data_IF_364595872863
#
_entry.id   IF_364595872863
#
_cell.length_a   1.000
_cell.length_b   1.000
_cell.length_c   1.000
_cell.angle_alpha   90.00
_cell.angle_beta   90.00
_cell.angle_gamma   90.00
#
_symmetry.space_group_name_H-M   'P 1'
#
loop_
_entity.id
_entity.type
_entity.pdbx_description
1 polymer ?
#
# COMPACT_ATOMS: atom_id res chain seq x y z
N UNK A 1 13.02 34.41 13.22
CA UNK A 1 12.34 33.49 13.67
C UNK A 1 11.82 32.62 12.25
N UNK A 2 12.99 31.12 12.73
CA UNK A 2 12.52 30.20 11.17
C UNK A 2 11.54 29.37 11.85
N UNK A 3 10.54 29.45 11.25
CA UNK A 3 9.50 28.61 11.44
C UNK A 3 9.81 27.09 10.99
N UNK A 4 9.11 26.23 11.34
CA UNK A 4 9.62 24.85 11.55
C UNK A 4 9.28 24.64 9.98
N UNK A 5 10.56 24.17 8.84
CA UNK A 5 10.30 23.16 7.91
C UNK A 5 9.77 22.43 8.09
N UNK A 6 8.24 22.39 7.29
CA UNK A 6 8.10 21.10 7.09
C UNK A 6 8.62 20.03 6.07
N UNK A 7 9.31 19.30 6.85
CA UNK A 7 9.68 18.16 6.23
C UNK A 7 9.07 17.86 4.74
N UNK A 8 9.91 17.78 3.86
CA UNK A 8 9.27 17.53 2.62
C UNK A 8 9.54 15.79 1.95
N UNK A 9 8.98 14.91 3.49
CA UNK A 9 8.58 13.50 3.46
C UNK A 9 7.42 13.24 2.50
N UNK A 10 7.53 12.48 1.14
CA UNK A 10 6.89 12.20 0.64
C UNK A 10 5.54 11.45 1.55
N UNK A 11 4.32 11.56 1.33
CA UNK A 11 3.01 10.92 2.22
C UNK A 11 3.66 9.25 2.08
N UNK A 12 3.48 8.87 3.47
CA UNK A 12 3.92 7.40 3.50
C UNK A 12 2.44 6.60 2.65
N UNK A 13 3.12 5.86 2.12
CA UNK A 13 1.89 4.61 1.38
C UNK A 13 0.53 4.52 2.03
N UNK A 14 -0.48 4.27 1.65
CA UNK A 14 -1.79 3.84 2.46
C UNK A 14 -2.17 2.79 1.37
N UNK A 15 -2.51 1.80 2.39
CA UNK A 15 -3.66 0.81 2.06
C UNK A 15 -4.79 0.79 2.61
N UNK A 16 -5.77 0.25 1.67
CA UNK A 16 -7.17 -0.29 2.01
C UNK A 16 -7.20 -1.19 3.62
N UNK A 17 -7.86 -0.79 4.32
CA UNK A 17 -7.62 -1.51 5.87
C UNK A 17 -8.92 -1.34 6.71
N UNK A 18 -9.99 -2.35 7.07
CA UNK A 18 -10.89 -2.65 7.83
C UNK A 18 -10.52 -2.98 9.18
N UNK A 19 -9.76 -2.54 10.00
CA UNK A 19 -9.47 -2.48 11.55
C UNK A 19 -10.18 -1.79 12.19
N UNK A 20 -10.76 -2.91 13.63
CA UNK A 20 -11.40 -1.96 14.74
C UNK A 20 -10.57 -1.26 15.21
N UNK A 21 -11.12 0.58 15.63
CA UNK A 21 -10.15 0.67 16.65
C UNK A 21 -11.20 1.59 17.99
N UNK A 22 -10.40 1.74 18.61
CA UNK A 22 -11.14 2.21 20.20
C UNK A 22 -10.10 3.47 20.29
N UNK A 23 -11.19 4.49 20.55
CA UNK A 23 -10.67 6.13 21.03
C UNK A 23 -10.96 6.28 22.57
N UNK A 24 -10.15 6.50 23.36
CA UNK A 24 -10.52 7.05 24.44
C UNK A 24 -11.03 8.53 24.24
N UNK A 25 -11.90 9.00 24.46
CA UNK A 25 -12.30 10.64 24.60
C UNK A 25 -12.99 11.08 25.64
N UNK A 26 -13.10 12.49 25.58
CA UNK A 26 -13.78 12.89 27.22
C UNK A 26 -15.49 11.77 27.60
N UNK A 27 -16.11 11.91 26.27
CA UNK A 27 -17.39 11.08 26.67
C UNK A 27 -17.39 9.39 27.01
N UNK A 28 -16.51 8.85 27.44
CA UNK A 28 -16.08 7.89 27.09
C UNK A 28 -15.57 6.96 25.84
N UNK A 29 -15.22 5.43 25.62
CA UNK A 29 -14.95 5.04 24.27
C UNK A 29 -15.37 5.02 23.71
N UNK A 30 -15.04 5.28 22.30
CA UNK A 30 -15.69 5.57 20.91
C UNK A 30 -14.70 4.08 19.94
N UNK A 31 -15.97 2.88 19.85
CA UNK A 31 -15.30 2.08 18.73
C UNK A 31 -15.90 2.51 17.37
N UNK A 32 -14.33 2.56 16.70
CA UNK A 32 -14.87 3.02 14.69
C UNK A 32 -14.31 1.91 14.07
N UNK A 33 -14.13 1.90 12.79
CA UNK A 33 -13.25 0.90 11.89
C UNK A 33 -12.33 2.30 10.77
N UNK A 34 -11.07 1.57 10.97
CA UNK A 34 -10.34 2.55 9.90
C UNK A 34 -10.55 2.18 8.33
N UNK A 35 -10.57 2.90 7.45
CA UNK A 35 -10.49 2.88 5.96
C UNK A 35 -9.30 2.41 5.31
N UNK A 36 -8.45 3.22 5.76
CA UNK A 36 -7.03 2.92 5.18
C UNK A 36 -6.14 2.97 6.52
N UNK A 37 -4.84 2.80 6.24
CA UNK A 37 -3.78 2.85 7.13
C UNK A 37 -2.29 2.69 6.44
N UNK A 38 -1.75 3.74 6.77
CA UNK A 38 0.03 3.50 6.32
C UNK A 38 1.11 3.96 8.06
N UNK A 39 2.25 3.60 7.52
CA UNK A 39 3.44 3.36 8.68
C UNK A 39 3.19 4.58 9.56
N UNK A 40 2.52 5.86 8.94
CA UNK A 40 2.42 7.18 10.25
C UNK A 40 1.26 7.57 10.48
N UNK A 41 0.11 6.58 10.01
CA UNK A 41 -1.21 6.92 10.45
C UNK A 41 -2.26 5.97 9.97
N UNK A 42 -3.99 6.63 10.05
CA UNK A 42 -4.79 6.07 9.05
C UNK A 42 -6.03 6.73 9.40
N UNK A 43 -6.59 6.85 8.50
CA UNK A 43 -8.14 7.26 8.31
C UNK A 43 -9.16 6.23 8.71
N UNK A 44 -9.89 7.00 9.78
CA UNK A 44 -10.91 6.50 10.43
C UNK A 44 -12.38 6.96 10.19
N UNK A 45 -13.27 5.92 9.67
CA UNK A 45 -14.82 5.91 9.82
C UNK A 45 -15.50 6.14 11.00
N UNK A 46 -16.09 7.54 11.19
CA UNK A 46 -17.13 8.18 12.16
C UNK A 46 -17.59 8.97 11.80
N UNK A 47 -18.38 9.20 12.73
CA UNK A 47 -19.64 10.79 12.47
C UNK A 47 -19.59 11.33 13.79
N UNK A 48 -18.62 10.65 14.39
CA UNK A 48 -17.92 11.80 15.96
C UNK A 48 -16.70 12.76 15.61
N UNK A 49 -16.91 14.09 15.47
CA UNK A 49 -15.72 15.05 15.28
C UNK A 49 -15.27 15.21 16.45
N UNK A 50 -14.02 15.33 16.14
CA UNK A 50 -12.61 15.90 17.05
C UNK A 50 -12.19 16.71 16.65
N UNK A 51 -11.27 18.11 17.79
CA UNK A 51 -10.67 19.41 17.10
C UNK A 51 -9.59 18.46 16.03
N UNK A 52 -9.45 19.11 15.40
CA UNK A 52 -7.94 18.99 14.25
C UNK A 52 -6.72 19.51 15.48
N UNK A 53 -5.62 19.20 15.61
CA UNK A 53 -4.61 18.91 16.60
C UNK A 53 -4.59 18.21 17.77
N UNK A 54 -6.41 17.78 18.16
CA UNK A 54 -6.45 16.97 19.63
C UNK A 54 -5.70 15.86 19.73
N UNK A 55 -4.89 15.14 20.56
CA UNK A 55 -3.92 14.49 20.89
C UNK A 55 -5.20 13.18 21.64
N UNK A 56 -4.72 11.98 21.42
CA UNK A 56 -6.16 10.83 21.29
C UNK A 56 -5.46 9.63 21.75
N UNK A 57 -5.57 8.99 22.85
CA UNK A 57 -5.33 7.65 23.33
C UNK A 57 -6.36 6.92 22.20
N UNK A 58 -5.48 5.53 21.33
CA UNK A 58 -6.19 4.83 20.62
C UNK A 58 -5.85 3.82 20.59
N UNK A 59 -6.36 2.38 20.95
CA UNK A 59 -6.27 1.27 20.47
C UNK A 59 -6.59 0.46 19.35
N UNK A 60 -5.76 -0.33 18.45
CA UNK A 60 -5.39 -0.66 17.28
C UNK A 60 -6.03 -2.32 17.49
N UNK A 61 -6.81 -2.86 16.95
CA UNK A 61 -6.79 -4.32 16.69
C UNK A 61 -6.33 -4.58 15.58
N UNK A 62 -4.81 -5.72 15.44
CA UNK A 62 -4.31 -6.11 14.29
C UNK A 62 -4.76 -7.74 14.41
N UNK A 63 -4.92 -8.03 13.05
CA UNK A 63 -5.47 -9.66 12.70
C UNK A 63 -4.13 -10.51 12.97
N UNK A 64 -3.38 -10.69 14.56
CA UNK A 64 -2.30 -10.81 14.93
C UNK A 64 -2.49 -12.08 16.20
N UNK A 65 -3.86 -12.15 16.00
CA UNK A 65 -4.37 -12.69 17.64
C UNK A 65 -3.58 -12.01 18.92
N UNK A 66 -3.18 -10.79 19.27
CA UNK A 66 -2.44 -10.40 20.13
C UNK A 66 -3.02 -9.50 20.78
N UNK A 67 -2.79 -8.56 21.69
CA UNK A 67 -3.86 -7.57 22.07
C UNK A 67 -4.16 -5.92 21.61
N UNK A 68 -4.78 -5.66 21.46
CA UNK A 68 -4.93 -4.45 21.11
C UNK A 68 -3.76 -3.25 21.38
N UNK A 69 -3.12 -2.88 20.07
CA UNK A 69 -2.24 -2.24 20.63
C UNK A 69 -2.28 -0.91 20.22
N UNK A 70 -1.77 -0.03 21.63
CA UNK A 70 -1.94 0.94 21.99
C UNK A 70 -0.76 2.25 21.26
N UNK A 71 -1.63 3.82 21.06
CA UNK A 71 -0.74 4.46 20.64
C UNK A 71 -1.48 5.87 20.66
N UNK A 72 -0.71 7.23 21.28
CA UNK A 72 -1.34 8.27 20.95
C UNK A 72 -1.07 8.64 19.59
N UNK A 73 -2.46 9.89 18.80
CA UNK A 73 -2.37 9.94 18.02
C UNK A 73 -2.97 11.35 17.84
N UNK A 74 -2.37 12.18 17.04
CA UNK A 74 -2.84 13.44 16.50
C UNK A 74 -4.10 13.14 15.61
N UNK A 75 -5.32 13.90 15.85
CA UNK A 75 -6.23 14.46 14.77
C UNK A 75 -5.37 15.39 13.90
N UNK A 76 -5.02 15.02 12.24
CA UNK A 76 -4.53 15.90 11.59
C UNK A 76 -5.79 16.63 10.27
N UNK A 77 -6.95 15.86 10.46
CA UNK A 77 -7.64 16.04 9.20
C UNK A 77 -9.40 15.58 10.08
N UNK A 78 -10.37 16.39 9.34
CA UNK A 78 -11.81 15.71 9.90
C UNK A 78 -12.25 16.29 8.20
N UNK A 79 -12.71 14.62 8.49
CA UNK A 79 -14.62 14.84 7.42
C UNK A 79 -15.68 14.71 7.75
N UNK A 80 -16.10 15.85 8.12
CA UNK A 80 -17.52 16.07 8.73
C UNK A 80 -18.57 15.26 8.34
N UNK A 81 -19.51 15.17 8.68
CA UNK A 81 -20.71 14.62 7.58
C UNK A 81 -21.69 15.61 6.73
N UNK A 82 -21.17 16.94 7.07
CA UNK A 82 -21.87 17.82 5.95
C UNK A 82 -20.79 17.66 5.18
N UNK A 83 -19.66 17.87 5.03
CA UNK A 83 -18.44 17.66 3.65
C UNK A 83 -18.93 16.12 3.29
N UNK A 84 -18.79 15.44 3.96
CA UNK A 84 -19.34 14.16 3.58
C UNK A 84 -20.31 14.12 2.36
N UNK A 85 -21.43 14.56 2.61
CA UNK A 85 -22.81 14.32 2.08
C UNK A 85 -22.44 14.97 0.60
N UNK A 86 -22.19 16.43 0.68
CA UNK A 86 -21.12 17.00 -0.31
C UNK A 86 -20.03 16.47 -1.67
N UNK A 87 -19.19 15.79 -0.62
CA UNK A 87 -18.35 15.07 -2.03
C UNK A 87 -18.83 13.35 -2.05
N UNK A 88 -19.55 12.51 -0.91
CA UNK A 88 -20.22 11.26 -1.24
C UNK A 88 -18.67 10.70 -0.95
N UNK A 89 -18.03 10.70 0.09
CA UNK A 89 -17.00 10.22 0.59
C UNK A 89 -17.42 9.84 2.58
N UNK A 90 -17.15 8.79 2.96
CA UNK A 90 -17.63 8.70 4.31
C UNK A 90 -17.14 9.57 5.69
N UNK A 91 -18.07 10.23 6.41
CA UNK A 91 -17.34 11.15 7.18
C UNK A 91 -16.05 9.99 8.28
N UNK A 92 -15.17 10.92 8.78
CA UNK A 92 -13.83 10.39 9.87
C UNK A 92 -12.85 11.66 9.91
N UNK A 93 -12.09 10.77 10.47
CA UNK A 93 -10.70 11.18 10.93
C UNK A 93 -9.52 10.58 10.48
N UNK A 94 -8.91 11.66 9.82
CA UNK A 94 -7.55 11.27 9.31
C UNK A 94 -6.37 11.75 11.22
N UNK A 95 -5.52 10.76 11.14
CA UNK A 95 -5.25 10.75 12.32
C UNK A 95 -3.58 10.47 12.20
N UNK A 96 -2.93 10.66 12.81
CA UNK A 96 -1.14 10.50 12.68
C UNK A 96 -0.76 9.94 13.85
N UNK A 97 0.14 8.70 14.08
CA UNK A 97 0.48 8.19 14.83
C UNK A 97 1.86 9.35 15.48
N UNK A 98 1.70 9.26 16.89
CA UNK A 98 2.15 9.87 18.26
C UNK A 98 3.24 8.76 19.27
N UNK A 99 4.29 9.07 19.37
CA UNK A 99 4.99 8.21 20.08
C UNK A 99 4.85 6.80 19.82
N UNK A 100 5.35 6.64 18.56
CA UNK A 100 4.77 5.40 18.19
C UNK A 100 6.22 4.60 18.36
N UNK A 101 6.20 3.70 19.74
CA UNK A 101 7.85 3.18 19.55
C UNK A 101 8.13 2.34 18.75
N UNK A 102 9.06 1.39 18.67
CA UNK A 102 9.63 0.03 17.67
C UNK A 102 8.59 -0.97 17.41
N UNK A 103 7.88 -1.40 18.72
CA UNK A 103 7.26 -2.53 18.67
C UNK A 103 6.07 -2.47 17.72
N UNK A 104 5.30 -1.36 18.51
CA UNK A 104 4.17 -0.88 17.32
C UNK A 104 4.49 -0.40 16.19
N UNK A 105 5.27 0.47 15.58
CA UNK A 105 5.99 0.49 14.31
C UNK A 105 6.22 -0.97 13.54
N UNK A 106 6.76 -1.79 14.00
CA UNK A 106 7.03 -2.89 13.63
C UNK A 106 5.53 -3.94 13.42
N UNK A 107 4.70 -3.88 14.87
CA UNK A 107 3.54 -4.60 14.39
C UNK A 107 2.48 -3.87 13.55
N UNK A 108 2.70 -2.83 12.65
CA UNK A 108 1.73 -2.09 11.82
C UNK A 108 2.68 -2.13 10.68
N UNK A 109 4.21 -2.02 10.14
CA UNK A 109 4.72 -2.25 9.35
C UNK A 109 4.05 -3.96 8.91
N UNK A 110 4.37 -4.96 9.50
CA UNK A 110 4.13 -6.56 9.22
C UNK A 110 2.49 -6.67 8.77
N UNK A 111 1.71 -5.62 9.40
CA UNK A 111 0.29 -5.80 8.75
C UNK A 111 0.21 -5.43 7.26
N UNK A 112 0.67 -3.88 7.38
CA UNK A 112 0.89 -3.69 5.76
C UNK A 112 1.55 -4.38 5.24
N UNK A 113 2.72 -5.27 5.25
CA UNK A 113 3.13 -6.39 4.32
C UNK A 113 2.25 -7.77 4.35
N UNK A 114 1.45 -7.63 4.24
CA UNK A 114 0.48 -8.83 5.00
C UNK A 114 -0.70 -8.20 4.12
N UNK A 115 -1.12 -7.10 4.07
CA UNK A 115 -2.49 -7.01 3.25
C UNK A 115 -2.37 -7.47 1.54
N UNK A 116 -1.13 -7.25 0.53
CA UNK A 116 -1.10 -7.52 -0.32
C UNK A 116 -0.58 -8.85 -1.00
N UNK A 117 -0.70 -9.73 0.25
CA UNK A 117 0.02 -11.19 0.48
C UNK A 117 -1.14 -11.75 0.33
N UNK A 118 -2.18 -11.08 1.13
CA UNK A 118 -3.69 -12.32 2.03
C UNK A 118 -4.78 -11.65 0.64
N UNK A 119 -4.39 -10.36 -0.36
CA UNK A 119 -5.59 -10.13 -0.98
C UNK A 119 -6.60 -11.07 -1.67
N UNK A 120 -7.89 -11.01 -1.79
CA UNK A 120 -8.38 -11.75 -2.28
C UNK A 120 -8.51 -11.53 -4.14
N UNK A 121 -7.28 -10.44 -4.59
CA UNK A 121 -7.52 -9.91 -6.01
C UNK A 121 -6.25 -11.22 -6.47
N UNK A 122 -6.60 -11.88 -6.94
CA UNK A 122 -5.26 -13.00 -7.13
C UNK A 122 -3.81 -12.48 -8.18
N UNK A 123 -4.61 -11.11 -8.64
CA UNK A 123 -3.28 -10.36 -9.71
C UNK A 123 -2.74 -10.10 -7.97
N UNK A 124 -3.11 -9.69 -7.48
CA UNK A 124 -2.14 -8.31 -6.37
C UNK A 124 -1.50 -9.66 -5.66
N UNK A 125 -2.05 -10.57 -5.88
CA UNK A 125 -1.12 -11.63 -4.63
C UNK A 125 -0.01 -12.12 -5.73
N UNK A 126 0.38 -12.48 -6.70
CA UNK A 126 1.12 -12.40 -7.62
C UNK A 126 2.20 -11.64 -7.90
N UNK A 127 1.75 -9.86 -7.71
CA UNK A 127 2.34 -8.74 -7.74
C UNK A 127 3.57 -8.95 -6.59
N UNK A 128 2.56 -9.18 -5.21
CA UNK A 128 3.48 -8.97 -4.19
C UNK A 128 4.58 -10.41 -3.95
N UNK A 129 4.14 -11.52 -4.59
CA UNK A 129 5.34 -12.83 -4.77
C UNK A 129 6.61 -12.04 -5.84
N UNK A 130 5.73 -11.57 -6.83
CA UNK A 130 7.24 -11.20 -7.51
C UNK A 130 7.85 -9.64 -7.09
N UNK A 131 7.35 -9.12 -6.58
CA UNK A 131 7.92 -8.08 -5.50
C UNK A 131 9.10 -8.54 -4.78
N UNK A 132 8.62 -9.47 -4.33
CA UNK A 132 9.48 -10.69 -2.65
C UNK A 132 10.47 -11.46 -3.47
N UNK A 133 10.60 -11.84 -5.15
CA UNK A 133 11.46 -12.74 -5.56
C UNK A 133 12.14 -11.44 -5.90
N UNK A 134 12.03 -10.21 -6.48
CA UNK A 134 13.22 -9.22 -6.52
C UNK A 134 13.72 -9.04 -5.42
N UNK A 135 13.33 -8.84 -4.37
CA UNK A 135 13.77 -8.22 -2.79
C UNK A 135 14.69 -9.17 -2.72
N UNK A 136 14.24 -10.33 -2.70
CA UNK A 136 15.11 -11.95 -1.81
C UNK A 136 16.12 -12.01 -3.01
N UNK A 137 15.88 -12.46 -3.83
CA UNK A 137 16.68 -13.22 -5.10
C UNK A 137 17.51 -12.41 -5.68
N UNK A 138 17.64 -10.59 -5.94
CA UNK A 138 18.04 -9.41 -6.89
C UNK A 138 17.53 -9.34 -7.88
N UNK A 139 17.39 -8.55 -8.65
CA UNK A 139 17.15 -8.16 -9.57
C UNK A 139 18.09 -7.83 -11.08
N UNK A 140 18.38 -8.34 -12.22
CA UNK A 140 18.69 -8.06 -13.06
C UNK A 140 17.80 -7.47 -14.24
N UNK A 141 18.89 -7.32 -15.29
CA UNK A 141 18.29 -6.47 -16.96
C UNK A 141 18.81 -8.04 -17.85
N UNK A 142 18.30 -7.55 -19.16
CA UNK A 142 18.47 -8.85 -20.13
C UNK A 142 17.94 -10.20 -19.85
N UNK A 143 18.06 -10.70 -18.60
CA UNK A 143 18.24 -11.97 -18.47
C UNK A 143 16.60 -12.48 -18.18
N UNK A 144 16.31 -13.21 -18.00
CA UNK A 144 14.57 -13.57 -16.98
C UNK A 144 15.60 -14.03 -15.48
N UNK A 145 16.16 -14.97 -15.68
CA UNK A 145 16.56 -15.26 -14.40
C UNK A 145 18.12 -15.23 -14.80
N UNK A 146 18.52 -14.32 -14.07
CA UNK A 146 20.20 -14.51 -14.16
C UNK A 146 21.11 -16.04 -13.73
N UNK A 147 22.84 -16.87 -13.82
CA UNK A 147 22.47 -17.66 -13.55
C UNK A 147 23.03 -17.47 -11.54
N UNK A 148 23.08 -16.01 -11.10
CA UNK A 148 22.92 -15.91 -9.73
C UNK A 148 22.14 -15.90 -9.35
N UNK A 149 20.57 -16.31 -9.65
CA UNK A 149 19.72 -16.53 -9.39
C UNK A 149 18.67 -15.38 -9.38
N UNK A 150 19.15 -13.79 -9.80
CA UNK A 150 18.70 -12.78 -10.05
C UNK A 150 16.95 -12.81 -10.98
N UNK A 151 16.27 -12.16 -10.55
CA UNK A 151 15.46 -12.02 -11.92
C UNK A 151 14.93 -10.51 -12.27
N UNK A 152 14.57 -10.46 -14.13
CA UNK A 152 14.21 -9.52 -14.72
C UNK A 152 12.76 -8.95 -13.87
N UNK A 153 12.06 -8.63 -14.37
CA UNK A 153 10.78 -7.60 -13.89
C UNK A 153 9.63 -8.96 -14.48
N UNK A 154 10.18 -9.35 -15.66
CA UNK A 154 9.23 -9.99 -16.59
C UNK A 154 9.17 -11.71 -15.86
N UNK A 155 10.64 -12.17 -15.47
CA UNK A 155 11.21 -12.99 -14.89
C UNK A 155 10.39 -12.90 -13.61
N UNK A 156 10.17 -12.75 -12.54
CA UNK A 156 9.81 -12.31 -11.38
C UNK A 156 8.25 -12.65 -11.63
N UNK A 157 7.52 -12.36 -12.49
CA UNK A 157 6.16 -12.00 -12.94
C UNK A 157 5.85 -13.16 -13.18
N UNK A 158 6.41 -14.20 -14.52
CA UNK A 158 6.22 -15.23 -14.53
C UNK A 158 6.58 -16.78 -13.68
N UNK A 159 7.49 -16.44 -13.09
CA UNK A 159 7.92 -17.23 -11.40
C UNK A 159 7.16 -17.35 -10.72
N UNK A 160 6.16 -16.30 -10.70
CA UNK A 160 5.02 -15.93 -9.41
C UNK A 160 3.64 -16.47 -10.15
N UNK A 161 3.64 -16.34 -11.59
CA UNK A 161 2.58 -16.85 -11.90
C UNK A 161 2.32 -18.37 -12.00
N UNK A 162 3.49 -19.33 -12.19
CA UNK A 162 3.66 -20.68 -12.09
C UNK A 162 3.11 -21.03 -13.98
N UNK A 163 2.36 -22.43 -14.00
CA UNK A 163 1.58 -22.58 -15.07
C UNK A 163 0.45 -21.91 -15.72
N UNK A 164 -0.12 -20.39 -14.52
CA UNK A 164 -1.09 -19.62 -14.63
C UNK A 164 -0.97 -18.50 -15.89
N UNK A 165 -0.93 -19.03 -17.70
CA UNK A 165 -0.52 -17.98 -18.12
C UNK A 165 -1.97 -16.67 -18.67
N UNK A 166 -3.44 -17.09 -18.05
CA UNK A 166 -4.24 -15.83 -17.76
C UNK A 166 -4.09 -15.16 -17.11
N UNK A 167 -3.26 -15.59 -15.70
CA UNK A 167 -3.25 -14.32 -14.60
C UNK A 167 -1.33 -13.94 -14.85
N UNK A 168 -0.47 -14.97 -15.68
CA UNK A 168 0.51 -13.83 -15.84
C UNK A 168 0.56 -12.58 -16.82
N UNK A 169 -0.59 -13.09 -17.90
CA UNK A 169 -1.20 -12.23 -18.96
C UNK A 169 -1.80 -10.77 -18.30
N UNK A 170 -2.55 -11.00 -16.79
CA UNK A 170 -3.17 -10.12 -16.22
C UNK A 170 -2.25 -9.27 -15.73
N UNK A 171 -0.93 -9.72 -14.94
CA UNK A 171 -0.47 -8.94 -14.01
C UNK A 171 0.32 -8.19 -14.93
N UNK A 172 0.99 -8.52 -16.33
CA UNK A 172 1.77 -7.90 -17.35
C UNK A 172 0.75 -6.67 -17.47
N UNK A 173 -0.24 -6.84 -18.18
CA UNK A 173 -1.20 -5.63 -18.18
C UNK A 173 -1.13 -4.54 -16.94
N UNK A 174 -1.87 -5.16 -15.81
CA UNK A 174 -1.74 -4.38 -14.82
C UNK A 174 -0.28 -3.57 -14.20
N UNK A 175 0.98 -3.93 -14.83
CA UNK A 175 2.42 -3.26 -14.95
C UNK A 175 2.42 -2.44 -15.90
N UNK A 176 1.97 -2.88 -17.37
CA UNK A 176 2.17 -1.90 -18.26
C UNK A 176 1.49 -1.06 -18.67
N UNK A 177 0.48 -0.68 -17.90
CA UNK A 177 -0.68 0.45 -18.44
C UNK A 177 -0.02 1.38 -17.12
N UNK A 178 1.38 1.23 -16.13
CA UNK A 178 1.49 1.86 -15.53
C UNK A 178 2.93 2.69 -15.62
N UNK A 179 3.55 2.17 -16.50
CA UNK A 179 4.79 1.99 -16.57
C UNK A 179 4.95 3.64 -17.72
N UNK A 180 3.89 4.20 -18.61
CA UNK A 180 4.08 5.46 -19.02
C UNK A 180 4.71 4.81 -20.10
N UNK A 181 4.76 3.58 -20.75
CA UNK A 181 5.17 3.24 -21.60
C UNK A 181 4.60 3.04 -23.00
N UNK A 182 4.83 2.83 -24.46
CA UNK A 182 3.85 2.54 -25.08
C UNK A 182 3.62 0.85 -25.60
N UNK A 183 2.27 0.62 -25.88
CA UNK A 183 2.09 -1.13 -25.36
C UNK A 183 2.61 -1.65 -26.60
N UNK A 184 2.74 -2.92 -26.71
CA UNK A 184 3.37 -3.80 -27.54
C UNK A 184 2.27 -3.57 -28.72
N UNK A 185 2.77 -3.44 -30.61
CA UNK A 185 1.89 -3.15 -31.21
C UNK A 185 0.83 -4.45 -31.45
N UNK A 186 1.50 -5.51 -31.38
CA UNK A 186 1.20 -7.38 -31.68
C UNK A 186 -0.11 -7.50 -30.51
N UNK A 187 0.99 -7.23 -28.80
CA UNK A 187 0.05 -8.23 -27.64
C UNK A 187 -0.78 -7.00 -26.77
N UNK A 188 -0.49 -5.61 -26.97
CA UNK A 188 -0.94 -4.50 -26.10
C UNK A 188 -0.08 -4.82 -24.71
N UNK A 189 -0.24 -4.47 -23.56
CA UNK A 189 0.00 -4.96 -22.52
C UNK A 189 -0.17 -5.95 -21.51
N UNK A 190 -0.59 -7.23 -22.64
CA UNK A 190 -0.65 -8.24 -22.43
C UNK A 190 0.85 -8.89 -23.22
N UNK A 191 1.87 -8.13 -24.04
CA UNK A 191 3.25 -8.66 -24.45
C UNK A 191 3.69 -8.36 -22.84
N UNK A 192 4.78 -9.08 -22.90
CA UNK A 192 6.10 -8.88 -22.00
C UNK A 192 7.28 -7.53 -22.49
N UNK A 193 6.60 -7.48 -23.61
CA UNK A 193 7.74 -6.49 -24.50
C UNK A 193 7.61 -5.12 -23.82
N UNK A 194 6.63 -4.10 -23.59
CA UNK A 194 7.05 -3.05 -22.88
C UNK A 194 7.22 -3.18 -21.10
N UNK A 195 7.39 -4.09 -20.79
CA UNK A 195 8.26 -4.64 -19.54
C UNK A 195 9.81 -4.32 -19.69
N UNK A 196 9.36 -4.96 -20.41
CA UNK A 196 11.22 -5.66 -20.85
C UNK A 196 12.28 -4.36 -21.75
N UNK A 197 11.65 -3.55 -22.46
CA UNK A 197 11.86 -1.96 -22.61
C UNK A 197 12.09 -1.38 -21.17
N UNK A 198 11.24 -1.18 -20.34
CA UNK A 198 11.16 -0.59 -19.26
C UNK A 198 12.45 -0.86 -17.82
N UNK A 199 12.55 -2.33 -17.91
CA UNK A 199 13.27 -2.76 -16.67
C UNK A 199 14.35 -3.00 -17.61
N UNK A 200 14.97 -3.20 -19.01
CA UNK A 200 16.43 -2.97 -19.37
C UNK A 200 16.87 -1.36 -19.97
N UNK A 201 16.30 -0.59 -19.32
CA UNK A 201 16.78 1.05 -19.65
C UNK A 201 17.74 1.37 -18.83
N UNK A 202 18.88 2.02 -19.81
CA UNK A 202 19.92 2.44 -19.14
C UNK A 202 20.15 3.12 -17.76
N UNK A 203 20.49 3.16 -16.33
CA UNK A 203 20.89 3.59 -15.11
C UNK A 203 19.36 3.28 -14.52
N UNK A 204 18.55 2.25 -15.01
CA UNK A 204 17.35 1.62 -14.13
C UNK A 204 17.96 1.11 -12.85
N UNK A 205 16.88 0.99 -11.74
CA UNK A 205 17.54 0.13 -10.48
C UNK A 205 16.71 -0.63 -9.92
N UNK A 206 17.16 -1.24 -9.03
CA UNK A 206 16.23 -2.42 -8.17
C UNK A 206 15.26 -1.71 -7.78
N UNK A 207 15.25 -0.74 -6.98
CA UNK A 207 14.83 0.18 -6.30
C UNK A 207 13.14 0.60 -7.09
N UNK A 208 13.44 1.29 -8.14
CA UNK A 208 12.99 1.69 -9.16
C UNK A 208 11.56 0.39 -10.04
N UNK A 209 12.50 -0.94 -9.95
CA UNK A 209 11.51 -1.84 -10.16
C UNK A 209 10.71 -2.40 -9.19
N UNK A 210 11.45 -2.62 -7.88
CA UNK A 210 9.95 -2.70 -6.74
C UNK A 210 9.28 -1.19 -6.48
N UNK A 211 9.79 -0.29 -6.48
CA UNK A 211 9.04 0.65 -6.36
C UNK A 211 7.42 0.79 -6.95
N UNK A 212 7.84 0.46 -8.55
CA UNK A 212 6.57 0.36 -9.57
C UNK A 212 5.92 -0.79 -9.40
N UNK A 213 6.52 -1.81 -8.83
CA UNK A 213 5.31 -3.11 -8.56
C UNK A 213 4.08 -2.43 -7.39
N UNK A 214 5.14 -1.82 -6.38
CA UNK A 214 4.32 -1.62 -5.44
C UNK A 214 3.11 -0.24 -5.38
N UNK A 215 3.15 0.44 -6.43
CA UNK A 215 2.79 1.26 -6.99
C UNK A 215 1.57 0.77 -7.72
N UNK A 216 1.80 -0.39 -8.64
CA UNK A 216 0.40 -1.26 -9.08
C UNK A 216 -0.31 -1.62 -7.84
N UNK A 217 0.09 -2.69 -7.01
CA UNK A 217 0.08 -3.27 -6.44
C UNK A 217 -1.11 -2.19 -5.18
N UNK A 218 -0.60 -1.42 -5.00
CA UNK A 218 -1.64 -0.45 -4.25
C UNK A 218 -2.96 0.38 -5.23
N UNK A 219 -2.10 0.23 -6.40
CA UNK A 219 -3.64 0.90 -7.20
C UNK A 219 -4.54 -0.10 -7.24
N UNK A 220 -4.24 -1.22 -7.11
CA UNK A 220 -5.27 -2.36 -7.22
C UNK A 220 -5.97 -2.72 -6.12
N UNK A 221 -5.60 -2.58 -4.75
CA UNK A 221 -6.03 -2.85 -3.56
C UNK A 221 -7.13 -1.19 -3.71
N UNK A 222 -6.54 0.08 -3.76
CA UNK A 222 -7.47 1.20 -3.73
C UNK A 222 -8.78 0.70 -4.39
N UNK A 223 -8.46 0.21 -5.67
CA UNK A 223 -9.55 0.45 -6.89
C UNK A 223 -10.82 -0.73 -6.42
N UNK A 224 -9.81 -2.13 -6.00
CA UNK A 224 -10.79 -3.48 -5.55
C UNK A 224 -11.39 -3.17 -3.87
N UNK A 225 -11.20 -2.01 -3.12
CA UNK A 225 -11.47 -1.42 -2.05
C UNK A 225 -13.01 -0.72 -2.18
N UNK A 226 -13.00 -0.16 -3.86
CA UNK A 226 -13.88 0.20 -3.61
C UNK A 226 -15.37 -0.04 -4.05
N UNK A 227 -16.62 0.57 -3.40
CA UNK A 227 -17.99 -0.28 -3.50
C UNK A 227 -18.43 0.00 -5.39
#
# INVERSE_FOLDING_TARGET
>A
MGGPLKSDHLPAPRYPASLKVSFSVRAGLLSAETTNISATGMFVRTSTELPVGALVPVALELPDADRPVPVQAKVIHVRSPSLSRATRLDPGLGVEFVDADDAFRARVDRYIESIPRQSKLPSVRLLSMARDLLRTHGWTQLLERDPGGSFCLTGALMEAAGDDDALYRRALWSVGERLNVPACSLGGYGCHCAIIGWNDQEGRTKHEVIAKLEEVIRAQLVAGASP
#
